data_IF_442231767714
#
_entry.id   IF_442231767714
#
_cell.length_a   1.000
_cell.length_b   1.000
_cell.length_c   1.000
_cell.angle_alpha   90.00
_cell.angle_beta   90.00
_cell.angle_gamma   90.00
#
_symmetry.space_group_name_H-M   'P 1'
#
loop_
_entity.id
_entity.type
_entity.pdbx_description
1 polymer ?
#
# COMPACT_ATOMS: atom_id res chain seq x y z
N UNK A 1 -7.94 -26.32 0.93
CA UNK A 1 -7.08 -25.97 0.06
C UNK A 1 -6.02 -24.75 0.26
N UNK A 2 -4.59 -25.18 0.64
CA UNK A 2 -4.21 -24.37 1.21
C UNK A 2 -4.18 -23.03 -0.12
N UNK A 3 -4.32 -21.66 0.58
CA UNK A 3 -4.72 -20.58 -0.59
C UNK A 3 -2.80 -20.61 -1.05
N UNK A 4 -1.50 -21.00 -0.16
CA UNK A 4 -0.69 -20.56 -0.65
C UNK A 4 -0.38 -21.68 -2.15
N UNK A 5 -0.79 -22.86 -2.42
CA UNK A 5 -0.67 -23.26 -3.49
C UNK A 5 -1.21 -22.40 -4.64
N UNK A 6 -2.05 -21.36 -4.46
CA UNK A 6 -2.39 -20.97 -6.03
C UNK A 6 -1.52 -19.30 -6.25
N UNK A 7 -0.69 -18.87 -5.17
CA UNK A 7 -0.16 -17.75 -5.35
C UNK A 7 1.50 -18.33 -6.52
N UNK A 8 1.40 -19.77 -6.00
CA UNK A 8 2.44 -20.03 -6.70
C UNK A 8 2.77 -20.54 -8.00
N UNK A 9 1.29 -21.03 -8.43
CA UNK A 9 1.18 -21.29 -9.79
C UNK A 9 1.29 -19.89 -10.69
N UNK A 10 1.34 -18.71 -10.11
CA UNK A 10 1.22 -17.17 -11.36
C UNK A 10 2.88 -17.43 -11.28
N UNK A 11 3.61 -17.37 -10.00
CA UNK A 11 5.16 -17.00 -9.90
C UNK A 11 6.05 -18.20 -10.42
N UNK A 12 5.66 -19.34 -10.76
CA UNK A 12 5.98 -20.27 -11.82
C UNK A 12 5.96 -19.96 -13.70
N UNK A 13 4.81 -18.99 -14.21
CA UNK A 13 4.57 -19.10 -15.16
C UNK A 13 5.62 -17.89 -15.84
N UNK A 14 6.23 -16.93 -15.03
CA UNK A 14 6.73 -15.55 -15.26
C UNK A 14 8.13 -15.82 -15.08
N UNK A 15 8.76 -17.39 -15.19
CA UNK A 15 10.25 -17.33 -15.27
C UNK A 15 10.52 -17.88 -15.91
N UNK A 16 9.73 -18.14 -17.25
CA UNK A 16 10.72 -18.69 -18.39
C UNK A 16 10.15 -17.59 -19.77
N UNK A 17 10.96 -16.92 -20.03
CA UNK A 17 11.34 -16.02 -21.23
C UNK A 17 11.83 -14.77 -21.16
N UNK A 18 12.93 -14.60 -20.96
CA UNK A 18 13.50 -13.42 -21.13
C UNK A 18 13.23 -12.75 -22.70
N UNK A 19 12.52 -12.07 -23.26
CA UNK A 19 12.08 -11.27 -23.99
C UNK A 19 10.85 -10.32 -23.36
N UNK A 20 11.28 -9.29 -22.64
CA UNK A 20 10.41 -8.39 -22.82
C UNK A 20 9.45 -7.77 -23.24
N UNK A 21 7.89 -8.94 -23.46
CA UNK A 21 6.62 -8.34 -24.02
C UNK A 21 6.09 -7.29 -23.37
N UNK A 22 5.61 -6.26 -23.72
CA UNK A 22 4.92 -5.88 -23.49
C UNK A 22 3.54 -6.17 -23.06
N UNK A 23 2.84 -5.80 -21.75
CA UNK A 23 2.09 -6.54 -20.89
C UNK A 23 0.72 -5.67 -21.76
N UNK A 24 -0.07 -7.06 -22.08
CA UNK A 24 -1.57 -6.19 -22.27
C UNK A 24 -2.33 -5.57 -21.38
N UNK A 25 -3.15 -4.98 -21.54
CA UNK A 25 -3.95 -3.62 -20.88
C UNK A 25 -4.87 -4.37 -19.88
N UNK A 26 -5.32 -5.52 -20.20
CA UNK A 26 -6.00 -6.68 -19.29
C UNK A 26 -5.04 -7.30 -18.43
N UNK A 27 -4.13 -7.49 -18.69
CA UNK A 27 -3.17 -8.26 -17.32
C UNK A 27 -3.13 -6.58 -16.43
N UNK A 28 -2.20 -5.82 -16.63
CA UNK A 28 -2.04 -4.61 -15.76
C UNK A 28 -3.63 -4.59 -15.23
N UNK A 29 -4.68 -4.60 -15.91
CA UNK A 29 -6.19 -4.22 -14.62
C UNK A 29 -5.77 -4.92 -13.74
N UNK A 30 -6.15 -6.28 -14.30
CA UNK A 30 -5.83 -7.45 -13.82
C UNK A 30 -5.10 -7.95 -12.39
N UNK A 31 -3.72 -6.81 -12.78
CA UNK A 31 -3.02 -7.21 -11.54
C UNK A 31 -2.89 -5.98 -10.59
N UNK A 32 -3.62 -5.17 -11.03
CA UNK A 32 -4.20 -3.86 -10.15
C UNK A 32 -5.33 -4.02 -9.31
N UNK A 33 -6.06 -4.99 -9.63
CA UNK A 33 -7.53 -5.63 -9.05
C UNK A 33 -7.13 -6.45 -7.84
N UNK A 34 -5.83 -7.41 -8.09
CA UNK A 34 -5.08 -8.46 -7.18
C UNK A 34 -4.48 -7.56 -6.27
N UNK A 35 -4.01 -6.59 -6.26
CA UNK A 35 -3.02 -5.61 -5.17
C UNK A 35 -3.96 -4.97 -4.67
N UNK A 36 -5.42 -4.16 -5.46
CA UNK A 36 -6.55 -4.02 -4.43
C UNK A 36 -6.97 -4.58 -3.89
N UNK A 37 -7.35 -6.12 -4.00
CA UNK A 37 -7.68 -7.01 -2.82
C UNK A 37 -6.97 -7.19 -1.83
N UNK A 38 -5.27 -7.30 -2.37
CA UNK A 38 -4.46 -7.48 -1.09
C UNK A 38 -4.31 -6.25 -0.14
N UNK A 39 -4.79 -4.78 -0.64
CA UNK A 39 -4.47 -3.80 -0.20
C UNK A 39 -5.74 -3.53 0.94
N UNK A 40 -6.96 -4.24 0.57
CA UNK A 40 -7.87 -4.19 1.74
C UNK A 40 -8.27 -5.21 2.34
N UNK A 41 -7.24 -6.80 2.33
CA UNK A 41 -6.99 -7.47 3.21
C UNK A 41 -6.09 -7.16 4.25
N UNK A 42 -5.55 -6.44 3.80
CA UNK A 42 -3.94 -5.86 5.19
C UNK A 42 -5.21 -4.49 5.97
N UNK A 43 -5.74 -4.12 4.96
CA UNK A 43 -6.87 -3.21 5.95
C UNK A 43 -7.53 -3.93 7.10
N UNK A 44 -8.35 -4.97 6.56
CA UNK A 44 -9.01 -5.39 7.15
C UNK A 44 -8.05 -6.05 8.55
N UNK A 45 -7.18 -6.46 8.02
CA UNK A 45 -6.07 -6.80 9.50
C UNK A 45 -5.84 -5.64 10.57
N UNK A 46 -5.23 -4.65 10.10
CA UNK A 46 -4.75 -3.45 10.78
C UNK A 46 -6.35 -3.20 11.88
N UNK A 47 -7.55 -3.34 11.23
CA UNK A 47 -9.05 -2.74 11.86
C UNK A 47 -9.30 -4.25 12.52
N UNK A 48 -8.91 -5.49 12.64
CA UNK A 48 -8.92 -6.10 13.23
C UNK A 48 -8.44 -6.19 14.66
N UNK A 49 -7.12 -5.54 14.43
CA UNK A 49 -6.23 -5.52 15.46
C UNK A 49 -6.60 -4.11 16.58
N UNK A 50 -6.72 -3.57 15.81
CA UNK A 50 -7.54 -1.75 16.60
C UNK A 50 -8.70 -2.45 17.02
N UNK A 51 -9.36 -3.07 16.69
CA UNK A 51 -11.06 -3.80 17.31
C UNK A 51 -11.11 -4.58 18.35
N UNK A 52 -9.83 -5.64 18.29
CA UNK A 52 -9.80 -6.47 19.73
C UNK A 52 -8.89 -6.12 20.43
N UNK A 53 -8.06 -5.75 20.29
CA UNK A 53 -6.91 -4.89 20.77
C UNK A 53 -5.65 -5.92 20.81
N UNK A 54 -5.56 -7.12 19.80
CA UNK A 54 -4.91 -8.13 20.14
C UNK A 54 -3.71 -7.87 18.71
N UNK A 55 -2.41 -7.63 19.02
CA UNK A 55 -1.38 -7.78 18.18
C UNK A 55 -1.04 -8.87 17.72
N UNK A 56 -1.51 -10.01 17.86
CA UNK A 56 -1.14 -11.38 17.27
C UNK A 56 -1.45 -10.95 15.67
N UNK A 57 -2.28 -10.62 14.81
CA UNK A 57 -2.05 -10.54 13.48
C UNK A 57 -1.40 -9.58 13.00
N UNK A 58 -0.60 -8.86 13.59
CA UNK A 58 0.52 -7.50 13.16
C UNK A 58 1.60 -8.07 12.07
N UNK A 59 2.16 -9.52 12.16
CA UNK A 59 3.00 -10.40 11.23
C UNK A 59 2.41 -10.50 10.08
N UNK A 60 1.31 -10.44 10.06
CA UNK A 60 -0.10 -10.76 8.24
C UNK A 60 0.04 -9.53 8.19
N UNK A 61 -0.41 -8.75 8.38
CA UNK A 61 -0.23 -6.77 8.20
C UNK A 61 1.32 -6.62 7.47
N UNK A 62 2.52 -6.89 8.35
CA UNK A 62 3.87 -6.99 7.17
C UNK A 62 3.82 -7.91 6.37
N UNK A 63 3.45 -8.96 6.03
CA UNK A 63 3.11 -9.93 5.46
C UNK A 63 2.48 -9.39 3.99
N UNK A 64 1.89 -8.52 3.90
CA UNK A 64 0.62 -8.46 3.13
C UNK A 64 1.35 -7.19 2.25
N UNK A 65 2.14 -6.11 3.26
CA UNK A 65 2.90 -5.60 2.84
C UNK A 65 3.38 -5.75 2.07
N UNK A 66 4.40 -6.89 2.36
CA UNK A 66 5.56 -7.00 1.84
C UNK A 66 5.31 -7.97 0.46
N UNK A 67 4.25 -8.21 0.43
CA UNK A 67 3.85 -8.83 -0.50
C UNK A 67 3.02 -8.08 -1.79
N UNK A 68 2.29 -6.64 -1.32
CA UNK A 68 2.02 -5.58 -2.42
C UNK A 68 3.44 -5.18 -3.09
N UNK A 69 4.42 -4.90 -2.78
CA UNK A 69 5.64 -4.40 -2.79
C UNK A 69 6.83 -5.32 -3.66
N UNK A 70 6.61 -6.06 -3.15
CA UNK A 70 7.33 -7.61 -4.21
C UNK A 70 6.25 -7.51 -5.42
N UNK A 71 4.92 -7.55 -5.33
CA UNK A 71 4.21 -7.65 -6.58
C UNK A 71 3.84 -6.20 -7.51
N UNK A 72 4.06 -5.19 -6.79
CA UNK A 72 4.14 -3.74 -7.31
C UNK A 72 5.65 -3.67 -8.14
N UNK A 73 7.14 -4.15 -7.08
CA UNK A 73 8.43 -4.08 -8.32
C UNK A 73 8.35 -5.25 -9.10
N UNK A 74 7.84 -6.38 -8.87
CA UNK A 74 7.57 -7.01 -9.84
C UNK A 74 7.36 -6.88 -11.36
N UNK A 75 6.07 -5.95 -11.16
CA UNK A 75 4.96 -4.91 -12.32
C UNK A 75 5.94 -4.39 -12.82
N UNK A 76 6.52 -3.56 -12.06
CA UNK A 76 7.36 -2.51 -12.89
C UNK A 76 8.80 -2.76 -13.73
N UNK A 77 9.04 -4.02 -13.85
CA UNK A 77 9.92 -4.83 -14.41
C UNK A 77 9.61 -5.48 -15.80
N UNK A 78 8.48 -5.52 -15.79
CA UNK A 78 7.53 -5.67 -17.09
C UNK A 78 6.83 -5.07 -17.91
N UNK A 79 6.47 -3.57 -16.86
CA UNK A 79 5.68 -2.63 -17.89
C UNK A 79 6.95 -2.04 -18.66
N UNK A 80 7.87 -1.80 -18.30
CA UNK A 80 8.93 -0.88 -18.84
C UNK A 80 8.93 -0.93 -20.58
N UNK A 81 9.03 -1.75 -21.46
CA UNK A 81 8.36 -1.72 -22.77
C UNK A 81 7.06 -1.86 -23.60
N UNK A 82 5.84 -1.64 -22.36
CA UNK A 82 4.38 -1.22 -22.64
C UNK A 82 4.21 0.14 -23.49
N UNK A 83 3.70 0.13 -24.93
CA UNK A 83 3.32 1.15 -25.36
C UNK A 83 1.99 1.66 -24.77
N UNK A 84 2.28 2.93 -25.16
CA UNK A 84 0.92 4.07 -24.66
C UNK A 84 -0.14 3.67 -25.37
N UNK A 85 -1.44 3.32 -24.29
CA UNK A 85 -2.75 2.76 -24.74
C UNK A 85 -3.45 4.07 -25.96
N UNK A 86 -3.96 3.47 -26.97
CA UNK A 86 -4.32 3.71 -27.75
C UNK A 86 -6.10 3.85 -28.05
N UNK A 87 -6.40 2.51 -27.45
CA UNK A 87 -7.55 2.39 -27.52
C UNK A 87 -8.28 2.80 -26.14
N UNK A 88 -9.54 3.76 -26.29
CA UNK A 88 -10.44 4.35 -25.29
C UNK A 88 -11.06 3.12 -24.08
N UNK A 89 -11.22 2.20 -24.70
CA UNK A 89 -12.00 0.97 -23.55
C UNK A 89 -10.75 0.19 -22.97
N UNK A 90 -9.64 0.28 -23.16
CA UNK A 90 -8.57 -0.57 -23.00
C UNK A 90 -7.84 0.73 -22.10
N UNK A 91 -7.57 2.28 -22.33
CA UNK A 91 -7.67 2.91 -21.30
C UNK A 91 -8.20 2.97 -20.12
N UNK A 92 -9.88 3.16 -20.51
CA UNK A 92 -11.16 2.41 -19.16
C UNK A 92 -10.65 1.87 -18.26
N UNK A 93 -10.43 0.19 -19.33
CA UNK A 93 -10.26 -1.27 -17.91
C UNK A 93 -9.00 -0.24 -17.11
N UNK A 94 -7.49 -0.05 -17.88
CA UNK A 94 -6.45 -0.21 -16.75
C UNK A 94 -6.63 1.08 -15.88
N UNK A 95 -7.22 2.26 -15.91
CA UNK A 95 -8.27 3.47 -15.42
C UNK A 95 -8.47 3.04 -13.87
N UNK A 96 -9.66 2.02 -14.17
CA UNK A 96 -10.69 0.99 -13.39
C UNK A 96 -9.59 0.47 -12.53
N UNK A 97 -8.52 -0.63 -13.05
CA UNK A 97 -8.08 -1.57 -12.02
C UNK A 97 -6.98 -0.46 -11.09
N UNK A 98 -6.42 0.62 -12.10
CA UNK A 98 -5.64 1.86 -11.20
C UNK A 98 -6.39 2.47 -9.81
N UNK A 99 -7.58 2.97 -10.17
CA UNK A 99 -8.10 3.52 -9.02
C UNK A 99 -9.05 2.46 -7.97
N UNK A 100 -8.94 1.22 -8.66
CA UNK A 100 -9.49 0.42 -7.39
C UNK A 100 -7.99 0.28 -6.51
N UNK A 101 -7.24 -0.08 -7.38
CA UNK A 101 -5.99 0.20 -5.93
C UNK A 101 -5.61 1.11 -5.69
N UNK A 102 -5.38 2.31 -5.91
CA UNK A 102 -5.24 3.84 -5.61
C UNK A 102 -6.99 3.28 -4.34
N UNK A 103 -7.77 3.41 -4.16
CA UNK A 103 -8.67 2.94 -3.13
C UNK A 103 -8.36 2.50 -1.82
N UNK A 104 -7.83 1.16 -2.53
CA UNK A 104 -7.02 0.16 -1.75
C UNK A 104 -6.34 0.59 -0.35
N UNK A 105 -5.05 1.43 -1.32
CA UNK A 105 -4.24 2.45 -0.71
C UNK A 105 -4.36 3.27 0.36
N UNK A 106 -5.87 3.86 -0.24
CA UNK A 106 -6.21 5.71 0.63
C UNK A 106 -6.92 4.33 2.37
N UNK A 107 -8.24 3.65 2.06
CA UNK A 107 -8.29 2.49 3.43
C UNK A 107 -7.30 2.14 4.05
N UNK A 108 -6.25 1.93 3.49
CA UNK A 108 -5.08 0.63 4.10
C UNK A 108 -4.24 2.02 4.92
N UNK A 109 -4.07 2.92 4.11
CA UNK A 109 -3.00 4.27 5.23
C UNK A 109 -4.15 4.99 6.08
N UNK A 110 -5.88 4.98 5.68
CA UNK A 110 -6.83 5.69 6.41
C UNK A 110 -6.87 4.76 7.78
N UNK A 111 -6.99 3.11 7.77
CA UNK A 111 -6.74 2.30 9.09
C UNK A 111 -5.37 2.17 9.67
N UNK A 112 -4.38 2.62 8.88
CA UNK A 112 -3.02 3.11 10.15
C UNK A 112 -3.51 4.15 10.38
N UNK A 113 -3.75 4.89 10.06
CA UNK A 113 -4.08 6.49 10.84
C UNK A 113 -4.69 6.36 11.90
N UNK A 114 -5.99 5.74 11.89
CA UNK A 114 -7.19 5.49 12.78
C UNK A 114 -6.60 4.89 14.41
N UNK A 115 -6.02 3.60 13.75
CA UNK A 115 -4.83 2.97 14.42
C UNK A 115 -3.85 2.62 15.20
N UNK A 116 -3.45 4.35 14.78
CA UNK A 116 -1.93 4.08 15.36
C UNK A 116 -1.97 4.27 17.00
N UNK A 117 -2.31 4.88 17.59
CA UNK A 117 -2.42 4.66 19.19
C UNK A 117 -2.57 3.84 19.76
N UNK A 118 -3.43 2.67 19.28
CA UNK A 118 -3.54 1.52 19.51
C UNK A 118 -2.80 0.40 19.05
N UNK A 119 -1.80 0.39 18.06
CA UNK A 119 -0.65 -0.02 17.64
C UNK A 119 0.23 -0.24 18.57
N UNK A 120 0.71 0.98 18.67
CA UNK A 120 1.70 1.89 19.74
C UNK A 120 2.07 1.38 21.06
N UNK A 121 0.48 1.19 21.82
CA UNK A 121 0.27 0.52 22.84
C UNK A 121 0.49 -1.19 22.92
N UNK A 122 0.08 -1.48 22.12
CA UNK A 122 0.50 -2.94 21.91
C UNK A 122 1.59 -3.62 21.81
N UNK A 123 2.62 -2.84 21.15
CA UNK A 123 4.24 -2.90 20.78
C UNK A 123 4.37 -1.83 20.49
N UNK A 124 5.84 -1.23 21.16
CA UNK A 124 6.52 -0.57 20.87
C UNK A 124 7.10 -0.44 19.70
N UNK A 125 7.60 -1.48 19.35
CA UNK A 125 8.04 -1.87 18.09
C UNK A 125 7.84 -1.80 16.81
N UNK A 126 6.31 -1.27 17.34
CA UNK A 126 5.23 -1.13 15.52
C UNK A 126 5.32 0.37 15.59
N UNK A 127 6.02 0.90 15.98
CA UNK A 127 6.19 2.40 15.51
C UNK A 127 7.31 2.32 14.15
N UNK A 128 8.63 1.77 14.80
CA UNK A 128 9.62 1.71 13.70
C UNK A 128 9.36 1.33 12.81
N UNK A 129 8.64 -0.01 12.99
CA UNK A 129 8.21 -0.85 11.68
C UNK A 129 7.07 -0.55 10.62
N UNK A 130 5.94 -0.26 11.16
CA UNK A 130 4.75 0.31 10.19
C UNK A 130 5.70 1.06 9.72
N UNK A 131 5.97 2.34 10.37
CA UNK A 131 6.92 3.23 9.25
C UNK A 131 7.93 3.10 8.54
N UNK A 132 8.64 1.94 8.46
CA UNK A 132 9.35 1.45 7.72
C UNK A 132 8.54 0.84 6.30
N UNK A 133 7.58 -0.26 6.61
CA UNK A 133 7.08 -0.62 5.81
C UNK A 133 6.08 0.36 4.69
N UNK A 134 4.93 1.21 5.57
CA UNK A 134 4.69 2.46 4.90
C UNK A 134 5.78 3.02 3.87
N UNK A 135 6.84 3.33 4.58
CA UNK A 135 7.73 4.13 3.68
C UNK A 135 8.35 3.11 2.29
N UNK A 136 8.43 2.18 2.37
CA UNK A 136 8.80 0.73 1.14
C UNK A 136 7.45 0.72 0.20
N UNK A 137 6.16 0.77 0.77
CA UNK A 137 5.20 0.56 0.14
C UNK A 137 5.36 1.91 -0.53
N UNK A 138 5.07 3.11 -0.18
CA UNK A 138 5.02 4.35 -0.59
C UNK A 138 5.64 4.49 -1.86
N UNK A 139 7.33 4.18 -1.79
CA UNK A 139 8.38 3.95 -2.99
C UNK A 139 8.13 3.37 -4.43
N UNK A 140 7.69 1.73 -3.33
CA UNK A 140 7.20 1.05 -4.51
C UNK A 140 6.06 1.04 -5.53
N UNK A 141 4.85 2.03 -4.99
CA UNK A 141 4.05 2.29 -5.80
C UNK A 141 4.20 3.58 -6.46
N UNK A 142 4.63 4.38 -6.01
CA UNK A 142 5.03 5.27 -6.58
C UNK A 142 5.93 5.02 -8.15
N UNK A 143 6.46 4.27 -7.72
CA UNK A 143 7.53 4.06 -9.58
C UNK A 143 6.40 3.40 -10.16
N UNK A 144 5.68 2.00 -9.49
CA UNK A 144 4.92 1.73 -10.78
C UNK A 144 3.16 2.43 -11.36
N UNK A 145 2.69 3.83 -10.12
CA UNK A 145 1.91 4.30 -11.00
C UNK A 145 2.58 5.62 -11.95
N UNK A 146 3.73 5.75 -11.66
CA UNK A 146 4.28 6.79 -12.62
C UNK A 146 4.74 5.97 -14.12
N UNK A 147 5.14 4.40 -14.08
CA UNK A 147 4.90 3.53 -15.09
C UNK A 147 3.65 3.77 -15.94
N UNK A 148 2.63 3.46 -15.04
CA UNK A 148 1.04 2.67 -15.35
C UNK A 148 0.81 4.39 -15.74
N UNK A 149 0.76 5.57 -15.36
CA UNK A 149 0.00 6.51 -15.39
C UNK A 149 0.91 7.42 -17.47
N UNK A 150 2.32 6.84 -17.34
CA UNK A 150 2.61 6.96 -18.93
C UNK A 150 2.24 5.50 -19.71
N UNK A 151 1.14 5.26 -19.53
CA UNK A 151 0.61 4.60 -20.54
C UNK A 151 -0.59 5.07 -20.93
N UNK A 152 -0.96 5.96 -20.12
CA UNK A 152 -2.26 7.11 -20.65
C UNK A 152 -1.88 7.98 -22.08
N UNK A 153 -2.22 8.61 -22.95
CA UNK A 153 -1.90 9.33 -23.98
C UNK A 153 -2.09 10.63 -22.82
N UNK A 154 -0.97 11.26 -23.02
CA UNK A 154 -1.03 13.03 -22.46
C UNK A 154 -2.34 13.78 -22.13
N UNK A 155 -2.78 13.84 -23.22
CA UNK A 155 -4.08 14.30 -23.35
C UNK A 155 -5.19 13.49 -23.17
N UNK A 156 -5.25 12.81 -22.79
CA UNK A 156 -6.26 12.09 -22.45
C UNK A 156 -6.58 12.32 -20.39
N UNK A 157 -8.08 12.18 -20.38
CA UNK A 157 -8.27 12.63 -18.92
C UNK A 157 -7.85 12.08 -17.63
N UNK A 158 -7.99 10.63 -18.63
CA UNK A 158 -7.23 9.27 -17.30
C UNK A 158 -6.21 9.53 -17.02
N UNK A 159 -4.77 9.96 -18.03
CA UNK A 159 -3.74 10.67 -17.81
C UNK A 159 -3.85 11.76 -16.38
N UNK A 160 -4.67 12.98 -16.29
CA UNK A 160 -5.00 13.42 -15.86
C UNK A 160 -5.68 13.22 -14.39
N UNK A 161 -6.54 12.55 -14.35
CA UNK A 161 -7.28 11.48 -13.23
C UNK A 161 -6.26 11.37 -12.45
N UNK A 162 -5.15 10.18 -13.11
CA UNK A 162 -4.47 9.18 -12.20
C UNK A 162 -3.97 9.92 -11.73
N UNK A 163 -3.08 10.72 -12.33
CA UNK A 163 -1.89 11.84 -11.56
C UNK A 163 -2.50 12.36 -10.06
N UNK A 164 -3.63 12.78 -10.38
CA UNK A 164 -4.45 13.91 -8.87
C UNK A 164 -4.45 12.50 -7.94
N UNK A 165 -4.93 11.37 -8.26
CA UNK A 165 -5.12 10.12 -7.72
C UNK A 165 -4.03 9.89 -6.44
N UNK A 166 -2.83 10.06 -7.62
CA UNK A 166 -1.40 9.43 -7.35
C UNK A 166 -1.20 10.16 -5.56
N UNK A 167 -1.21 11.82 -6.20
CA UNK A 167 -0.90 12.80 -5.04
C UNK A 167 -1.67 12.56 -4.04
N UNK A 168 -2.80 12.26 -4.16
CA UNK A 168 -3.93 11.77 -3.01
C UNK A 168 -3.49 10.47 -2.31
N UNK A 169 -2.76 9.60 -3.05
CA UNK A 169 -2.09 8.37 -2.28
C UNK A 169 -0.48 8.93 -1.66
N UNK A 170 -0.12 9.58 -1.96
CA UNK A 170 0.99 10.71 -1.30
C UNK A 170 0.71 11.14 0.15
N UNK A 171 -0.49 11.78 -0.06
CA UNK A 171 -0.77 12.54 1.07
C UNK A 171 -1.52 11.52 2.15
N UNK A 172 -2.50 10.38 1.78
CA UNK A 172 -2.60 9.58 2.78
C UNK A 172 -1.44 8.50 3.45
N UNK A 173 -0.28 8.17 2.90
CA UNK A 173 0.82 7.78 3.01
C UNK A 173 1.35 8.47 4.02
N UNK A 174 1.42 10.26 3.66
CA UNK A 174 2.19 10.80 4.76
C UNK A 174 1.31 10.87 5.96
N UNK A 175 -0.36 11.36 6.07
CA UNK A 175 -1.32 11.24 6.56
C UNK A 175 -0.80 10.57 7.94
N UNK A 176 -0.50 9.16 7.45
CA UNK A 176 -0.11 7.59 7.86
C UNK A 176 0.81 7.58 9.18
N UNK A 177 1.66 8.19 8.65
CA UNK A 177 3.27 8.52 8.99
C UNK A 177 2.80 9.48 10.08
N UNK A 178 2.42 10.43 10.06
CA UNK A 178 2.28 11.76 10.84
C UNK A 178 1.36 10.83 12.05
N UNK A 179 0.73 10.04 11.96
CA UNK A 179 -0.15 9.65 12.93
C UNK A 179 -0.01 9.02 14.07
N UNK A 180 1.13 7.93 13.22
CA UNK A 180 1.70 6.99 14.04
C UNK A 180 2.96 8.04 14.86
N UNK A 181 3.35 9.05 14.68
CA UNK A 181 4.61 10.55 15.21
C UNK A 181 3.80 11.21 16.33
N UNK A 182 2.92 11.46 15.83
CA UNK A 182 1.85 12.69 17.13
C UNK A 182 1.40 11.28 17.97
N UNK A 183 0.84 9.97 17.89
CA UNK A 183 0.89 9.10 19.25
C UNK A 183 1.59 8.93 20.02
N UNK A 184 3.17 8.52 19.27
CA UNK A 184 4.19 8.45 20.00
C UNK A 184 4.79 9.80 21.44
N UNK A 185 4.87 11.00 20.50
CA UNK A 185 4.54 12.19 20.65
C UNK A 185 3.75 12.01 22.29
N UNK A 186 2.40 11.86 22.55
CA UNK A 186 1.65 12.01 23.47
C UNK A 186 1.87 10.51 24.70
N UNK A 187 2.53 9.48 24.02
CA UNK A 187 2.87 8.70 24.90
C UNK A 187 3.75 8.74 25.89
N UNK A 188 5.04 10.04 25.21
CA UNK A 188 5.87 10.15 26.00
C UNK A 188 6.00 11.53 26.84
N UNK A 189 4.68 12.12 27.26
CA UNK A 189 4.13 13.08 28.00
C UNK A 189 4.81 12.38 29.61
N UNK A 190 5.68 13.16 30.55
CA UNK A 190 6.17 12.49 31.45
C UNK A 190 5.37 12.54 32.86
N UNK A 191 5.23 11.64 33.44
CA UNK A 191 4.91 11.23 34.75
C UNK A 191 5.45 12.44 35.79
N UNK A 192 5.77 13.53 36.09
CA UNK A 192 6.40 14.65 36.87
C UNK A 192 5.66 15.79 36.75
N UNK A 193 4.96 16.02 37.38
CA UNK A 193 4.35 16.71 38.00
C UNK A 193 3.54 17.03 39.35
N UNK A 194 4.08 15.44 40.40
CA UNK A 194 3.49 15.13 41.52
C UNK A 194 4.30 14.15 42.40
N UNK A 195 5.84 14.25 43.12
CA UNK A 195 6.01 13.99 44.25
C UNK A 195 7.13 15.05 45.02
N UNK A 196 7.31 15.79 44.32
CA UNK A 196 8.46 17.16 44.74
C UNK A 196 7.49 17.75 46.04
N UNK A 197 7.22 17.54 46.88
CA UNK A 197 6.32 18.19 47.70
C UNK A 197 6.13 17.79 49.05
N UNK A 198 7.29 17.04 49.69
CA UNK A 198 7.16 16.37 51.32
C UNK A 198 8.64 16.40 51.64
N UNK A 199 8.94 17.60 51.99
CA UNK A 199 9.90 17.52 52.97
C UNK A 199 10.40 18.78 53.41
N UNK A 200 9.38 19.78 54.42
CA UNK A 200 10.01 20.87 54.76
C UNK A 200 10.15 20.15 56.32
#
# INVERSE_FOLDING_TARGET
MPRHLLSLIVALYVFAYSALAALSSTLIANSLNELAQQGFAAKDLVLEIESTSDVTPIRDVYTEIDTIVTEVLTNVNFMTNTPVITDEAEEQLVYEGYSNFVQSLFELMDAFSSAAAELLSLDASTKYKILSEVRVLETAVDAYFFEIIALFPANSSYNAQANNQKAQVDTHCFQAIWAFDLAAGNSSSPVSARSFRARA
#
